data_IF_982795494432
#
_entry.id   IF_982795494432
#
_cell.length_a   1.000
_cell.length_b   1.000
_cell.length_c   1.000
_cell.angle_alpha   90.00
_cell.angle_beta   90.00
_cell.angle_gamma   90.00
#
_symmetry.space_group_name_H-M   'P 1'
#
loop_
_entity.id
_entity.type
_entity.pdbx_description
1 polymer ?
#
# COMPACT_ATOMS: atom_id res chain seq x y z
N UNK A 1 16.74 -4.36 4.33
CA UNK A 1 16.57 -5.77 3.38
C UNK A 1 17.50 -6.46 2.86
N UNK A 2 18.50 -5.75 1.88
CA UNK A 2 19.59 -5.95 1.44
C UNK A 2 20.89 -6.90 2.17
N UNK A 3 21.18 -6.54 3.82
CA UNK A 3 21.93 -7.44 4.76
C UNK A 3 21.19 -8.23 5.26
N UNK A 4 20.21 -8.36 4.76
CA UNK A 4 19.12 -9.67 5.08
C UNK A 4 19.61 -10.78 4.82
N UNK A 5 20.03 -10.33 3.18
CA UNK A 5 20.22 -11.96 2.50
C UNK A 5 21.64 -12.36 2.05
N UNK A 6 22.37 -11.62 2.75
CA UNK A 6 24.09 -11.64 2.73
C UNK A 6 24.27 -13.39 3.79
N UNK A 7 23.16 -13.68 4.32
CA UNK A 7 23.39 -15.33 4.93
C UNK A 7 24.28 -14.93 6.09
N UNK A 8 24.66 -13.98 7.00
CA UNK A 8 25.46 -14.43 7.90
C UNK A 8 24.72 -13.67 9.43
N UNK A 9 23.53 -14.51 9.62
CA UNK A 9 22.52 -14.42 11.22
C UNK A 9 21.30 -14.43 10.90
N UNK A 10 21.41 -15.85 11.31
CA UNK A 10 20.08 -17.03 11.14
C UNK A 10 18.42 -16.30 12.00
N UNK A 11 18.66 -15.38 12.71
CA UNK A 11 17.58 -14.90 13.97
C UNK A 11 17.55 -13.20 13.67
N UNK A 12 16.35 -13.03 13.69
CA UNK A 12 15.98 -11.49 13.56
C UNK A 12 15.63 -11.07 15.20
N UNK A 13 15.87 -9.97 15.80
CA UNK A 13 15.61 -9.79 17.07
C UNK A 13 13.63 -9.61 16.90
N UNK A 14 13.57 -9.25 18.04
CA UNK A 14 11.69 -9.05 18.13
C UNK A 14 11.36 -7.05 17.75
N UNK A 15 12.39 -6.90 17.89
CA UNK A 15 12.59 -4.99 17.61
C UNK A 15 12.55 -5.20 15.96
N UNK A 16 13.87 -6.29 15.34
CA UNK A 16 13.59 -6.00 14.08
C UNK A 16 12.72 -6.63 13.21
N UNK A 17 11.97 -7.84 13.83
CA UNK A 17 10.63 -8.07 13.21
C UNK A 17 9.56 -6.74 13.19
N UNK A 18 9.16 -6.54 14.06
CA UNK A 18 8.25 -4.90 14.30
C UNK A 18 8.98 -4.07 13.15
N UNK A 19 10.15 -3.17 13.28
CA UNK A 19 10.42 -2.90 11.83
C UNK A 19 10.14 -2.91 10.89
N UNK A 20 10.80 -4.15 10.32
CA UNK A 20 10.76 -4.85 8.98
C UNK A 20 8.72 -4.87 8.56
N UNK A 21 8.01 -5.69 9.88
CA UNK A 21 6.86 -4.98 9.04
C UNK A 21 6.33 -4.09 8.86
N UNK A 22 6.36 -3.14 9.51
CA UNK A 22 6.15 -1.71 9.51
C UNK A 22 6.35 -0.91 8.64
N UNK A 23 7.67 -0.60 8.25
CA UNK A 23 8.51 -0.40 6.76
C UNK A 23 8.26 -1.07 5.35
N UNK A 24 7.43 -2.24 5.60
CA UNK A 24 7.21 -3.09 4.28
C UNK A 24 5.78 -2.69 4.05
N UNK A 25 5.18 -2.51 5.26
CA UNK A 25 3.40 -2.44 4.84
C UNK A 25 3.37 -1.05 4.55
N UNK A 26 3.92 0.08 5.39
CA UNK A 26 4.61 1.57 5.08
C UNK A 26 4.65 2.22 4.04
N UNK A 27 5.51 1.20 2.81
CA UNK A 27 5.90 1.53 2.00
C UNK A 27 5.04 1.18 0.90
N UNK A 28 4.71 -0.37 1.18
CA UNK A 28 3.53 -0.88 -0.06
C UNK A 28 2.19 0.10 -0.17
N UNK A 29 1.76 0.25 0.97
CA UNK A 29 0.95 1.03 1.25
C UNK A 29 1.42 2.42 0.39
N UNK A 30 2.00 3.20 0.59
CA UNK A 30 2.26 4.35 -0.22
C UNK A 30 2.17 4.26 -1.58
N UNK A 31 2.89 3.44 -1.65
CA UNK A 31 3.42 3.07 -2.84
C UNK A 31 1.76 2.91 -3.68
N UNK A 32 1.33 2.15 -3.74
CA UNK A 32 -0.22 1.75 -3.92
C UNK A 32 -1.17 3.22 -4.30
N UNK A 33 -1.20 3.93 -2.95
CA UNK A 33 -1.80 5.14 -3.03
C UNK A 33 -1.36 5.93 -4.30
N UNK A 34 0.35 6.39 -4.56
CA UNK A 34 1.30 7.38 -5.38
C UNK A 34 0.25 7.01 -6.50
N UNK A 35 0.61 5.84 -6.83
CA UNK A 35 0.13 5.17 -8.35
C UNK A 35 -1.55 5.78 -8.65
N UNK A 36 -2.00 5.26 -7.59
CA UNK A 36 -3.42 5.27 -7.55
C UNK A 36 -3.73 7.04 -8.23
N UNK A 37 -2.98 8.16 -7.01
CA UNK A 37 -3.13 9.49 -7.37
C UNK A 37 -2.22 9.54 -8.85
N UNK A 38 -1.09 9.33 -8.94
CA UNK A 38 -0.14 9.58 -10.36
C UNK A 38 -1.19 9.43 -11.77
N UNK A 39 -1.91 7.91 -11.73
CA UNK A 39 -3.25 7.45 -12.96
C UNK A 39 -4.01 8.80 -12.95
N UNK A 40 -4.95 9.58 -11.94
CA UNK A 40 -5.94 10.51 -11.48
C UNK A 40 -5.52 11.36 -11.78
N UNK A 41 -4.02 11.90 -11.71
CA UNK A 41 -3.24 13.33 -12.47
C UNK A 41 -3.13 13.84 -13.88
N UNK A 42 -2.78 12.07 -14.43
CA UNK A 42 -2.72 11.18 -15.75
C UNK A 42 -4.10 11.59 -16.60
N UNK A 43 -5.03 11.33 -15.70
CA UNK A 43 -6.42 11.63 -16.34
C UNK A 43 -6.69 13.03 -16.33
N UNK A 44 -6.84 13.83 -15.21
CA UNK A 44 -7.53 15.01 -15.15
C UNK A 44 -6.71 15.74 -16.46
N UNK A 45 -5.30 15.60 -16.87
CA UNK A 45 -4.21 16.40 -17.23
C UNK A 45 -4.84 15.72 -18.58
N UNK A 46 -4.81 14.76 -19.12
CA UNK A 46 -5.35 14.43 -20.87
C UNK A 46 -7.32 14.88 -21.10
N UNK A 47 -7.74 14.62 -20.02
CA UNK A 47 -9.47 14.48 -20.54
C UNK A 47 -9.91 16.05 -20.10
N UNK A 48 -9.65 16.82 -18.97
CA UNK A 48 -9.61 17.77 -18.73
C UNK A 48 -8.26 19.04 -18.51
N UNK A 49 -7.49 19.54 -20.16
CA UNK A 49 -6.51 20.18 -20.21
C UNK A 49 -6.81 21.46 -19.48
N UNK A 50 -7.73 22.15 -19.90
CA UNK A 50 -8.07 23.57 -19.41
C UNK A 50 -8.50 23.48 -17.88
N UNK A 51 -8.68 22.79 -17.13
CA UNK A 51 -8.87 22.31 -15.86
C UNK A 51 -7.95 22.01 -15.02
N UNK A 52 -6.94 21.54 -15.55
CA UNK A 52 -5.43 20.75 -14.84
C UNK A 52 -4.94 21.46 -13.99
N UNK A 53 -4.44 22.80 -14.12
CA UNK A 53 -3.98 23.60 -13.66
C UNK A 53 -5.02 24.05 -12.01
N UNK A 54 -6.22 24.25 -12.12
CA UNK A 54 -6.87 24.33 -10.74
C UNK A 54 -7.42 23.52 -9.97
N UNK A 55 -7.07 22.36 -10.72
CA UNK A 55 -7.61 21.23 -10.39
C UNK A 55 -6.41 20.33 -9.21
N UNK A 56 -5.20 20.17 -10.26
CA UNK A 56 -4.31 20.21 -9.85
C UNK A 56 -2.64 21.23 -9.99
N UNK A 57 -2.95 21.79 -8.84
CA UNK A 57 -1.87 22.68 -8.21
C UNK A 57 -1.07 22.22 -7.57
N UNK A 58 0.26 22.75 -7.62
CA UNK A 58 1.80 22.27 -6.75
C UNK A 58 1.28 21.66 -5.11
N UNK A 59 0.03 22.66 -4.69
CA UNK A 59 -0.14 22.26 -3.46
C UNK A 59 -1.32 21.76 -3.26
N UNK A 60 -1.91 20.96 -4.52
CA UNK A 60 -2.51 20.05 -4.13
C UNK A 60 -1.95 18.84 -4.34
N UNK A 61 -0.86 18.67 -5.21
CA UNK A 61 -0.12 17.95 -5.25
C UNK A 61 1.15 17.69 -4.14
N UNK A 62 1.54 18.36 -3.33
CA UNK A 62 1.88 18.10 -2.23
C UNK A 62 1.25 17.96 -0.72
N UNK A 63 -0.35 18.49 -1.05
CA UNK A 63 -1.20 17.68 -0.18
C UNK A 63 -1.58 15.95 -0.30
N UNK A 64 -1.59 15.84 -1.43
CA UNK A 64 -1.64 14.21 -1.91
C UNK A 64 -0.80 13.50 -1.76
N UNK A 65 0.30 14.06 -1.87
CA UNK A 65 2.15 12.96 -1.90
C UNK A 65 1.93 12.89 -0.06
N UNK A 66 1.55 14.22 0.79
CA UNK A 66 1.65 14.40 2.13
C UNK A 66 1.01 13.21 2.84
N UNK A 67 -0.45 13.43 2.50
CA UNK A 67 -1.69 12.49 2.35
C UNK A 67 -1.23 11.16 1.98
N UNK A 68 -0.86 10.66 0.94
CA UNK A 68 -0.74 9.15 0.94
C UNK A 68 0.66 8.55 1.74
N UNK A 69 1.42 9.18 2.37
CA UNK A 69 2.23 9.36 3.01
C UNK A 69 2.01 8.72 4.54
N UNK A 70 1.07 10.01 4.98
CA UNK A 70 0.58 9.96 6.18
C UNK A 70 -0.35 8.54 6.18
N UNK A 71 -1.20 8.42 5.67
CA UNK A 71 -2.02 7.26 5.71
C UNK A 71 -1.49 5.66 5.62
N UNK A 72 -0.69 5.51 4.89
CA UNK A 72 0.29 4.42 4.63
C UNK A 72 1.34 4.54 5.67
N UNK A 73 1.18 5.28 6.26
CA UNK A 73 2.00 5.09 8.22
C UNK A 73 0.54 5.03 9.13
N UNK A 74 -0.27 5.76 9.27
CA UNK A 74 -1.31 4.98 9.84
C UNK A 74 -1.71 3.77 9.80
N UNK A 75 -2.22 3.24 8.71
CA UNK A 75 -2.20 1.54 8.13
C UNK A 75 -1.17 0.89 8.53
N UNK A 76 0.36 0.98 8.38
CA UNK A 76 1.07 0.56 8.86
C UNK A 76 1.23 0.09 10.35
N UNK A 77 0.84 1.18 11.07
CA UNK A 77 0.87 1.19 12.51
C UNK A 77 -0.13 0.61 12.90
N UNK A 78 -1.56 0.94 12.40
CA UNK A 78 -2.64 -0.26 13.27
C UNK A 78 -2.23 -1.87 12.75
N UNK A 79 -1.81 -2.20 11.77
CA UNK A 79 -1.32 -3.34 11.42
C UNK A 79 -0.34 -4.16 12.19
N UNK A 80 0.93 -3.21 12.72
CA UNK A 80 2.11 -3.68 13.32
C UNK A 80 1.39 -3.57 14.18
N UNK A 81 0.80 -2.65 15.33
CA UNK A 81 0.39 -2.87 16.61
C UNK A 81 -0.90 -3.93 16.69
N UNK A 82 -1.96 -4.34 15.87
CA UNK A 82 -2.50 -5.46 16.15
C UNK A 82 -2.02 -6.56 16.30
N UNK A 83 -0.84 -6.79 14.94
CA UNK A 83 0.22 -7.88 15.18
C UNK A 83 0.94 -8.15 16.36
N UNK A 84 1.43 -7.39 16.82
CA UNK A 84 1.85 -7.63 18.21
C UNK A 84 1.46 -7.08 19.07
N UNK A 85 0.15 -6.97 19.42
CA UNK A 85 -0.52 -6.72 21.01
C UNK A 85 -1.13 -8.18 20.93
N UNK A 86 -1.44 -9.55 20.26
CA UNK A 86 -1.90 -10.44 20.15
C UNK A 86 -1.12 -11.37 21.49
N UNK A 87 -1.69 -11.72 22.34
CA UNK A 87 -1.06 -13.01 23.16
C UNK A 87 -0.34 -14.11 22.42
N UNK A 88 0.81 -14.20 22.38
CA UNK A 88 1.53 -15.29 21.49
C UNK A 88 1.26 -16.68 22.91
N UNK A 89 1.15 -17.65 23.09
CA UNK A 89 1.71 -18.82 23.55
C UNK A 89 3.19 -19.39 23.37
N UNK A 90 3.67 -19.08 22.54
CA UNK A 90 5.19 -19.71 22.46
C UNK A 90 6.67 -19.04 23.24
N UNK A 91 7.73 -19.54 23.31
CA UNK A 91 8.37 -18.59 24.00
C UNK A 91 8.84 -18.23 23.05
N UNK A 92 9.14 -16.54 23.34
CA UNK A 92 10.03 -15.46 23.36
C UNK A 92 10.62 -15.24 22.27
N UNK A 93 10.53 -16.55 21.32
CA UNK A 93 12.02 -16.40 19.80
C UNK A 93 11.40 -16.69 18.57
N UNK A 94 11.51 -16.10 17.96
CA UNK A 94 10.93 -16.26 16.22
C UNK A 94 12.32 -16.97 15.58
N UNK A 95 11.69 -18.27 15.04
CA UNK A 95 13.29 -19.10 14.25
C UNK A 95 12.75 -18.46 13.22
N UNK A 96 12.56 -17.36 12.52
CA UNK A 96 11.68 -16.91 10.92
C UNK A 96 12.49 -15.76 10.69
N UNK A 97 13.43 -16.22 9.53
CA UNK A 97 14.16 -15.50 8.77
C UNK A 97 13.38 -14.06 7.89
N UNK A 98 12.14 -13.71 8.10
CA UNK A 98 10.96 -13.05 7.30
C UNK A 98 10.32 -13.16 8.43
N UNK A 99 9.81 -12.08 9.00
CA UNK A 99 8.85 -12.00 9.61
C UNK A 99 7.20 -11.20 8.61
N UNK A 100 6.71 -12.79 8.47
CA UNK A 100 5.63 -12.75 7.78
C UNK A 100 4.55 -13.01 8.68
N UNK A 101 3.71 -11.67 8.47
CA UNK A 101 2.05 -11.91 9.23
C UNK A 101 1.48 -13.19 9.47
N UNK A 102 1.11 -14.12 8.54
CA UNK A 102 0.49 -15.12 8.74
C UNK A 102 1.34 -16.50 9.18
N UNK A 103 2.52 -16.14 9.19
CA UNK A 103 3.36 -17.58 9.68
C UNK A 103 3.51 -17.43 11.58
N UNK A 104 3.31 -16.10 11.66
CA UNK A 104 3.92 -15.56 13.01
C UNK A 104 1.94 -16.11 14.19
N UNK A 105 0.92 -16.07 12.88
CA UNK A 105 -0.33 -16.15 13.46
C UNK A 105 -0.91 -17.09 13.73
N UNK A 106 -0.30 -18.77 13.07
CA UNK A 106 -0.82 -19.62 13.66
C UNK A 106 0.05 -20.29 14.99
N UNK A 107 1.29 -19.47 15.65
CA UNK A 107 1.31 -19.69 17.00
C UNK A 107 0.43 -18.84 18.05
N UNK A 108 -0.79 -18.14 17.42
CA UNK A 108 -1.07 -17.54 18.64
C UNK A 108 -2.39 -18.14 19.08
N UNK A 109 -2.47 -17.72 20.61
CA UNK A 109 -3.29 -18.15 21.59
C UNK A 109 -4.71 -18.47 21.53
N UNK A 110 -4.83 -16.93 20.97
CA UNK A 110 -6.51 -16.40 20.74
C UNK A 110 -6.82 -15.84 19.01
N UNK A 111 -8.23 -15.92 19.42
CA UNK A 111 -8.97 -15.55 18.05
C UNK A 111 -8.14 -14.76 16.84
N UNK A 112 -7.51 -15.36 15.90
CA UNK A 112 -7.02 -14.90 14.93
C UNK A 112 -7.78 -13.82 13.90
N UNK A 113 -9.22 -13.69 14.06
CA UNK A 113 -9.78 -13.13 13.15
C UNK A 113 -9.87 -11.78 12.87
N UNK A 114 -9.65 -10.94 13.96
CA UNK A 114 -8.77 -9.41 13.51
C UNK A 114 -8.16 -9.39 12.77
N UNK A 115 -7.19 -9.72 12.63
CA UNK A 115 -5.71 -9.65 12.06
C UNK A 115 -6.35 -10.39 10.46
N UNK A 116 -6.99 -11.70 10.30
CA UNK A 116 -7.24 -11.90 9.18
C UNK A 116 -8.14 -11.28 8.42
N UNK A 117 -9.20 -10.44 9.23
CA UNK A 117 -9.95 -9.19 8.75
C UNK A 117 -9.36 -7.79 7.96
N UNK A 118 -7.94 -7.63 8.68
CA UNK A 118 -7.39 -6.41 8.73
C UNK A 118 -5.95 -6.62 7.52
N UNK A 119 -5.83 -8.02 7.94
CA UNK A 119 -4.74 -8.52 6.26
C UNK A 119 -5.99 -8.99 4.82
N UNK A 120 -6.91 -9.04 5.41
CA UNK A 120 -7.97 -9.21 3.86
C UNK A 120 -8.28 -7.61 3.37
N UNK A 121 -8.01 -6.52 4.32
CA UNK A 121 -8.11 -5.41 4.08
C UNK A 121 -7.25 -4.79 3.54
N UNK A 122 -6.37 -5.06 4.30
CA UNK A 122 -4.94 -4.61 3.93
C UNK A 122 -3.99 -4.62 2.64
N UNK A 123 -4.02 -6.35 2.46
CA UNK A 123 -3.50 -6.82 1.15
C UNK A 123 -4.75 -7.15 0.14
N UNK A 124 -5.66 -7.67 0.38
CA UNK A 124 -7.08 -7.98 -0.82
C UNK A 124 -7.45 -6.40 -0.80
N UNK A 125 -8.45 -6.04 -0.16
CA UNK A 125 -9.03 -5.12 -0.78
C UNK A 125 -8.72 -3.63 -1.32
N UNK A 126 -7.83 -3.15 -0.18
CA UNK A 126 -6.77 -1.65 -0.70
C UNK A 126 -6.44 -1.52 -1.75
N UNK A 127 -5.27 -3.08 -2.09
CA UNK A 127 -5.05 -2.86 -3.31
C UNK A 127 -5.83 -3.09 -4.85
N UNK A 128 -6.48 -3.54 -4.65
CA UNK A 128 -7.95 -4.45 -5.18
C UNK A 128 -8.20 -2.71 -5.89
N UNK A 129 -9.38 -2.07 -4.76
CA UNK A 129 -9.93 -1.44 -5.12
C UNK A 129 -8.64 -0.13 -5.92
N UNK A 130 -7.56 0.25 -5.39
CA UNK A 130 -6.48 0.66 -6.27
C UNK A 130 -6.14 0.66 -7.68
N UNK A 131 -6.16 -0.60 -7.57
CA UNK A 131 -5.97 -1.72 -8.86
C UNK A 131 -6.99 -0.79 -9.73
N UNK A 132 -8.45 -0.97 -9.69
CA UNK A 132 -9.71 -0.58 -9.81
C UNK A 132 -9.53 0.64 -10.47
N UNK A 133 -9.27 1.64 -9.67
CA UNK A 133 -9.84 3.08 -9.73
C UNK A 133 -7.99 3.69 -11.26
N UNK A 134 -7.25 2.86 -11.25
CA UNK A 134 -5.86 2.92 -12.05
C UNK A 134 -7.15 2.65 -13.02
N UNK A 135 -7.37 0.90 -13.27
CA UNK A 135 -7.64 0.92 -14.90
C UNK A 135 -8.87 1.49 -15.12
N UNK A 136 -9.88 2.32 -14.53
CA UNK A 136 -10.87 3.09 -14.80
C UNK A 136 -10.14 4.32 -15.25
N UNK A 137 -9.16 4.73 -14.29
CA UNK A 137 -8.37 6.35 -15.07
C UNK A 137 -8.09 6.03 -16.33
N UNK A 138 -7.08 5.07 -16.69
CA UNK A 138 -6.22 4.49 -18.07
C UNK A 138 -7.56 4.13 -19.53
N UNK A 139 -9.15 3.63 -18.48
CA UNK A 139 -9.87 3.17 -19.55
C UNK A 139 -10.09 4.64 -20.28
N UNK A 140 -10.49 5.32 -19.62
CA UNK A 140 -10.83 6.74 -19.90
C UNK A 140 -10.21 7.62 -20.83
N UNK A 141 -8.80 7.62 -20.45
CA UNK A 141 -7.81 7.93 -21.25
C UNK A 141 -7.88 7.45 -22.50
N UNK A 142 -7.61 6.29 -22.62
CA UNK A 142 -7.96 5.75 -23.88
C UNK A 142 -8.98 6.11 -24.92
N UNK A 143 -10.42 6.30 -24.14
CA UNK A 143 -11.73 6.48 -24.93
C UNK A 143 -11.53 8.03 -25.40
N UNK A 144 -11.06 8.83 -24.36
CA UNK A 144 -10.84 10.06 -24.66
C UNK A 144 -9.87 10.45 -25.79
N UNK A 145 -8.73 9.44 -26.20
CA UNK A 145 -7.84 9.76 -27.50
C UNK A 145 -8.49 9.08 -28.06
N UNK A 146 -9.22 8.12 -28.17
CA UNK A 146 -9.93 6.99 -29.83
C UNK A 146 -11.50 8.33 -30.02
N UNK A 147 -12.14 9.01 -29.65
CA UNK A 147 -13.03 9.70 -29.44
C UNK A 147 -12.17 10.84 -30.15
N UNK A 148 -10.86 11.55 -30.16
CA UNK A 148 -10.36 12.52 -30.60
C UNK A 148 -10.31 12.18 -31.70
N UNK A 149 -9.76 10.97 -32.09
CA UNK A 149 -9.18 10.83 -33.53
C UNK A 149 -10.02 10.66 -34.09
N UNK A 150 -11.22 10.01 -33.77
CA UNK A 150 -12.43 9.93 -34.45
C UNK A 150 -12.98 11.20 -34.91
N UNK A 151 -13.12 12.00 -34.41
CA UNK A 151 -13.52 13.27 -34.70
C UNK A 151 -12.62 14.65 -35.68
N UNK A 152 -11.51 14.09 -36.07
CA UNK A 152 -10.17 14.79 -36.81
C UNK A 152 -10.41 14.28 -37.79
N UNK A 153 -10.66 13.10 -38.30
CA UNK A 153 -10.65 12.05 -39.44
C UNK A 153 -11.96 12.05 -39.96
N UNK A 154 -13.04 12.74 -39.73
CA UNK A 154 -13.79 13.19 -40.37
C UNK A 154 -13.90 14.41 -40.86
#
# INVERSE_FOLDING_TARGET
MLFYLSGNSRAISYAGCVCQLFFYHFLGCTECFLYTVMAYDRFVAICHPLRYSIIMSHRVCAILATGTSFFGCIQATFLTTLTFQLPYCGPNEVDYYFCDIPVMLKLACADTSALEMVGFISVGLMPLSCFLLILTSYSCIIFSILQIRSAEGR
#
